data_IF_848783001105
#
_entry.id   IF_848783001105
#
_cell.length_a   1.000
_cell.length_b   1.000
_cell.length_c   1.000
_cell.angle_alpha   90.00
_cell.angle_beta   90.00
_cell.angle_gamma   90.00
#
_symmetry.space_group_name_H-M   'P 1'
#
loop_
_entity.id
_entity.type
_entity.pdbx_description
1 polymer ?
#
# COMPACT_ATOMS: atom_id res chain seq x y z
N UNK A 1 12.57 16.29 11.16
CA UNK A 1 11.42 17.22 10.21
C UNK A 1 10.81 16.30 9.21
N UNK A 2 11.47 15.38 8.64
CA UNK A 2 10.93 14.90 7.27
C UNK A 2 10.08 13.73 7.68
N UNK A 3 10.49 12.76 9.24
CA UNK A 3 9.25 11.85 9.13
C UNK A 3 8.46 12.31 9.81
N UNK A 4 7.75 13.33 9.79
CA UNK A 4 6.44 14.18 9.66
C UNK A 4 5.50 14.39 8.72
N UNK A 5 6.32 14.51 7.50
CA UNK A 5 5.91 15.02 6.30
C UNK A 5 5.72 13.53 5.73
N UNK A 6 6.25 12.74 5.62
CA UNK A 6 6.22 11.30 5.37
C UNK A 6 5.04 10.76 5.69
N UNK A 7 4.43 10.99 7.25
CA UNK A 7 3.51 10.28 7.56
C UNK A 7 2.28 11.01 7.80
N UNK A 8 2.33 12.49 7.28
CA UNK A 8 1.43 13.44 6.74
C UNK A 8 1.04 12.36 5.33
N UNK A 9 1.90 12.90 4.44
CA UNK A 9 1.25 12.47 3.34
C UNK A 9 1.13 10.96 3.15
N UNK A 10 1.54 10.02 3.37
CA UNK A 10 1.19 8.85 3.79
C UNK A 10 -0.50 8.36 4.53
N UNK A 11 -0.36 9.04 5.60
CA UNK A 11 -1.79 8.83 6.10
C UNK A 11 -3.13 9.36 5.49
N UNK A 12 -3.00 10.56 4.66
CA UNK A 12 -3.94 11.74 4.21
C UNK A 12 -4.04 11.00 3.00
N UNK A 13 -2.92 11.01 1.88
CA UNK A 13 -3.03 10.75 0.43
C UNK A 13 -3.08 9.38 -0.04
N UNK A 14 -2.19 8.56 0.32
CA UNK A 14 -1.68 7.56 0.19
C UNK A 14 -2.72 5.93 0.68
N UNK A 15 -2.93 5.78 1.99
CA UNK A 15 -3.53 5.01 2.48
C UNK A 15 -4.86 4.84 1.67
N UNK A 16 -5.58 6.41 1.69
CA UNK A 16 -7.42 6.18 1.60
C UNK A 16 -7.15 5.85 -0.15
N UNK A 17 -6.30 6.33 -0.71
CA UNK A 17 -6.31 6.21 -2.30
C UNK A 17 -6.06 4.59 -2.57
N UNK A 18 -5.36 3.89 -1.74
CA UNK A 18 -4.84 2.38 -1.86
C UNK A 18 -5.91 1.93 -1.27
N UNK A 19 -6.76 1.86 -0.33
CA UNK A 19 -7.79 1.25 0.31
C UNK A 19 -8.88 1.35 -0.76
N UNK A 20 -8.87 2.93 -0.81
CA UNK A 20 -10.53 2.90 -2.15
C UNK A 20 -10.13 1.68 -3.56
N UNK A 21 -8.93 1.83 -4.27
CA UNK A 21 -8.52 1.26 -5.24
C UNK A 21 -8.63 -0.37 -4.98
N UNK A 22 -8.26 -0.93 -3.58
CA UNK A 22 -8.48 -2.46 -3.25
C UNK A 22 -9.84 -2.47 -3.26
N UNK A 23 -10.48 -1.46 -2.84
CA UNK A 23 -12.66 -1.79 -2.35
C UNK A 23 -13.04 -1.93 -3.67
N UNK A 24 -12.13 -1.16 -4.57
CA UNK A 24 -13.02 -1.40 -6.17
C UNK A 24 -12.50 -2.62 -6.87
N UNK A 25 -11.10 -2.71 -6.65
CA UNK A 25 -10.67 -3.85 -7.37
C UNK A 25 -11.09 -5.52 -7.01
N UNK A 26 -11.50 -5.66 -5.46
CA UNK A 26 -11.88 -6.62 -4.69
C UNK A 26 -13.53 -6.61 -4.37
N UNK A 27 -13.64 -5.63 -5.08
CA UNK A 27 -15.65 -5.02 -4.70
C UNK A 27 -16.11 -6.04 -3.23
N UNK A 28 -14.83 -5.23 -2.54
CA UNK A 28 -15.07 -5.47 -0.63
C UNK A 28 -15.51 -4.08 -0.57
N UNK A 29 -16.21 -4.20 1.27
CA UNK A 29 -16.48 -2.89 1.71
C UNK A 29 -14.75 -2.35 2.05
N UNK A 30 -15.29 -0.90 2.05
CA UNK A 30 -13.85 -0.36 2.64
C UNK A 30 -13.55 -0.34 4.07
N UNK A 31 -14.22 -0.82 4.53
CA UNK A 31 -13.67 -1.70 5.99
C UNK A 31 -12.96 -2.79 5.63
N UNK A 32 -13.37 -3.52 4.65
CA UNK A 32 -13.02 -4.69 5.02
C UNK A 32 -11.68 -4.42 4.27
N UNK A 33 -11.26 -3.81 2.88
CA UNK A 33 -10.46 -3.50 2.76
C UNK A 33 -9.38 -2.41 3.41
N UNK A 34 -9.76 -2.33 4.45
CA UNK A 34 -9.00 -1.34 5.53
C UNK A 34 -8.22 -2.61 6.23
N UNK A 35 -9.12 -3.58 6.84
CA UNK A 35 -8.48 -4.57 7.95
C UNK A 35 -7.80 -5.23 7.26
N UNK A 36 -8.08 -5.75 5.77
CA UNK A 36 -7.39 -6.77 4.81
C UNK A 36 -5.51 -5.87 4.66
N UNK A 37 -5.76 -4.72 4.29
CA UNK A 37 -4.19 -3.67 3.78
C UNK A 37 -3.85 -3.71 5.00
N UNK A 38 -4.42 -3.47 6.51
CA UNK A 38 -3.25 -3.06 7.68
C UNK A 38 -2.53 -4.38 7.65
N UNK A 39 -3.03 -5.32 7.38
CA UNK A 39 -2.63 -7.03 7.28
C UNK A 39 -1.49 -7.12 6.45
N UNK A 40 -1.71 -6.70 5.53
CA UNK A 40 -0.83 -6.62 4.44
C UNK A 40 0.57 -6.77 4.37
N UNK A 41 1.39 -7.47 3.63
CA UNK A 41 2.81 -7.58 3.96
C UNK A 41 3.44 -5.97 3.20
N UNK A 42 2.56 -5.77 2.21
CA UNK A 42 2.46 -4.04 1.59
C UNK A 42 2.46 -3.18 2.30
N UNK A 43 1.53 -3.53 3.17
CA UNK A 43 1.75 -2.45 4.06
C UNK A 43 2.67 -2.02 5.24
N UNK A 44 2.84 -3.34 5.96
CA UNK A 44 4.27 -3.43 6.81
C UNK A 44 5.38 -3.03 6.15
N UNK A 45 5.57 -2.93 4.59
CA UNK A 45 6.54 -2.62 3.79
C UNK A 45 6.41 -1.06 4.08
N UNK A 46 5.57 -0.49 3.75
CA UNK A 46 4.96 1.08 3.56
C UNK A 46 5.22 1.77 4.96
N UNK A 47 4.68 1.23 6.05
CA UNK A 47 5.17 1.93 7.25
C UNK A 47 6.78 1.96 7.36
N UNK A 48 7.65 1.35 7.17
CA UNK A 48 8.99 1.06 7.13
C UNK A 48 9.64 2.33 5.96
N UNK A 49 10.02 3.28 6.38
CA UNK A 49 10.46 4.39 5.67
C UNK A 49 11.93 3.84 4.87
N UNK A 50 12.46 3.29 5.66
CA UNK A 50 13.76 2.54 5.09
C UNK A 50 13.13 1.72 3.99
N UNK A 51 12.22 1.18 3.27
CA UNK A 51 11.91 0.62 2.31
C UNK A 51 11.91 1.52 0.75
N UNK A 52 11.33 3.06 1.55
CA UNK A 52 11.28 3.54 0.44
C UNK A 52 9.69 3.65 -0.29
N UNK A 53 8.85 2.94 0.43
CA UNK A 53 7.57 2.34 -0.32
C UNK A 53 6.51 3.47 -0.42
N UNK A 54 7.00 4.19 0.00
CA UNK A 54 5.97 5.49 -0.03
C UNK A 54 5.89 6.09 -1.30
N UNK A 55 7.93 5.88 -1.80
CA UNK A 55 7.63 6.90 -2.95
C UNK A 55 7.20 6.12 -4.47
N UNK A 56 6.63 5.12 -3.85
CA UNK A 56 5.97 4.54 -5.21
C UNK A 56 4.61 5.15 -5.43
N UNK A 57 4.27 5.10 -6.39
CA UNK A 57 2.26 5.32 -6.71
C UNK A 57 1.44 4.50 -6.14
N UNK A 58 0.09 4.92 -5.49
CA UNK A 58 -0.55 4.13 -4.91
C UNK A 58 -1.30 3.21 -6.13
N UNK A 59 -1.48 3.18 -6.96
CA UNK A 59 -1.57 2.48 -8.12
C UNK A 59 -0.19 1.11 -8.14
N UNK A 60 0.41 0.97 -7.88
CA UNK A 60 1.59 0.30 -7.99
C UNK A 60 1.68 -0.42 -6.39
N UNK A 61 1.60 0.22 -5.09
CA UNK A 61 1.49 -0.58 -4.05
C UNK A 61 -0.18 -1.10 -4.19
N UNK A 62 -1.20 -0.95 -4.98
CA UNK A 62 -2.58 -1.52 -4.76
C UNK A 62 -2.41 -2.71 -5.74
N UNK A 63 -1.79 -3.04 -6.52
CA UNK A 63 -0.97 -4.00 -7.83
C UNK A 63 -0.44 -4.68 -6.86
N UNK A 64 1.09 -4.43 -6.14
CA UNK A 64 1.33 -5.22 -5.18
C UNK A 64 0.73 -6.31 -4.49
N UNK A 65 -0.40 -5.11 -3.84
CA UNK A 65 -1.49 -6.07 -2.42
C UNK A 65 -1.67 -6.59 -3.13
N UNK A 66 -2.67 -6.73 -4.68
CA UNK A 66 -3.38 -7.72 -5.74
C UNK A 66 -3.09 -9.25 -6.29
N UNK A 67 -1.58 -8.48 -6.38
CA UNK A 67 -1.05 -9.79 -6.76
C UNK A 67 -0.28 -10.28 -5.45
N UNK A 68 0.24 -10.63 -4.55
CA UNK A 68 0.29 -11.04 -3.27
C UNK A 68 -1.29 -11.71 -2.64
N UNK A 69 -2.25 -11.23 -2.61
CA UNK A 69 -4.00 -11.72 -2.74
C UNK A 69 -3.81 -13.01 -3.72
N UNK A 70 -3.32 -12.68 -4.99
CA UNK A 70 -3.77 -13.63 -6.49
C UNK A 70 -2.91 -14.80 -6.01
N UNK A 71 -1.60 -14.04 -6.20
CA UNK A 71 -0.54 -15.65 -5.88
C UNK A 71 0.48 -15.91 -4.67
N UNK A 72 0.10 -15.31 -3.53
CA UNK A 72 0.61 -15.35 -2.52
C UNK A 72 1.97 -14.67 -1.98
N UNK A 73 2.33 -14.12 -3.54
CA UNK A 73 3.71 -13.79 -3.73
C UNK A 73 3.69 -11.97 -3.93
N UNK A 74 4.20 -11.14 -4.04
CA UNK A 74 4.65 -9.87 -4.83
C UNK A 74 6.07 -9.70 -5.02
N UNK A 75 6.22 -9.70 -6.01
CA UNK A 75 7.55 -8.84 -6.64
C UNK A 75 7.67 -7.50 -6.64
N UNK A 76 8.51 -7.03 -6.02
CA UNK A 76 9.14 -5.32 -6.36
C UNK A 76 9.56 -4.98 -7.52
N UNK A 77 9.47 -4.39 -8.34
CA UNK A 77 9.88 -4.18 -8.90
C UNK A 77 11.57 -3.74 -9.28
N UNK A 78 12.61 -4.03 -9.45
CA UNK A 78 13.87 -3.99 -9.33
C UNK A 78 14.29 -2.62 -9.85
N UNK A 79 13.30 -1.90 -10.70
CA UNK A 79 13.63 -0.57 -10.91
C UNK A 79 13.63 0.83 -10.02
N UNK A 80 13.34 0.28 -8.46
CA UNK A 80 13.34 1.17 -7.57
C UNK A 80 14.63 0.93 -6.36
N UNK A 81 15.33 -0.06 -6.19
CA UNK A 81 16.24 -0.22 -5.78
C UNK A 81 17.80 0.93 -5.85
#
# INVERSE_FOLDING_TARGET
METQEFNTFLGIIMLPTIIQLISENLNIGVQEAIEQFYNSRVYALLEKEETKFWHYSPQLLCGLYLEEKQTGKFEIPEEAA
#
